data_IF_904729125550
#
_entry.id   IF_904729125550
#
_cell.length_a   1.000
_cell.length_b   1.000
_cell.length_c   1.000
_cell.angle_alpha   90.00
_cell.angle_beta   90.00
_cell.angle_gamma   90.00
#
_symmetry.space_group_name_H-M   'P 1'
#
loop_
_entity.id
_entity.type
_entity.pdbx_description
1 polymer ?
#
# COMPACT_ATOMS: atom_id res chain seq x y z
N UNK A 1 0.74 -26.09 10.78
CA UNK A 1 0.79 -26.24 9.69
C UNK A 1 0.61 -24.93 9.86
N UNK A 2 1.39 -24.02 9.51
CA UNK A 2 1.53 -22.63 8.63
C UNK A 2 0.10 -22.78 7.38
N UNK A 3 -0.40 -21.98 7.15
CA UNK A 3 -1.23 -21.47 6.15
C UNK A 3 -0.18 -20.61 5.51
N UNK A 4 0.02 -20.75 4.66
CA UNK A 4 0.66 -19.94 3.81
C UNK A 4 -0.31 -19.15 3.50
N UNK A 5 -0.12 -17.51 3.59
CA UNK A 5 -1.17 -16.30 3.05
C UNK A 5 -1.28 -16.47 1.71
N UNK A 6 -2.40 -16.80 1.01
CA UNK A 6 -2.74 -16.38 -0.27
C UNK A 6 -2.33 -14.99 -1.01
N UNK A 7 -1.39 -15.33 -1.70
CA UNK A 7 -1.00 -13.68 -1.74
C UNK A 7 -2.40 -12.70 -2.37
N UNK A 8 -2.14 -11.35 -2.22
CA UNK A 8 -3.53 -10.15 -2.21
C UNK A 8 -3.77 -9.95 -3.51
N UNK A 9 -2.38 -10.51 -4.31
CA UNK A 9 -2.58 -9.88 -5.82
C UNK A 9 -1.57 -11.30 -6.47
N UNK A 10 -2.34 -11.48 -7.73
CA UNK A 10 -1.85 -12.60 -8.74
C UNK A 10 -1.65 -12.15 -9.65
N UNK A 11 -0.39 -12.34 -10.73
CA UNK A 11 -0.20 -11.95 -11.92
C UNK A 11 -0.82 -13.94 -13.19
N UNK A 12 -1.42 -13.75 -13.92
CA UNK A 12 -1.53 -14.62 -14.79
C UNK A 12 -1.84 -14.31 -16.26
N UNK A 13 -1.96 -15.52 -16.96
CA UNK A 13 -2.46 -14.73 -18.84
C UNK A 13 -3.45 -15.61 -18.90
N UNK A 14 -3.88 -15.90 -20.12
CA UNK A 14 -4.71 -16.40 -20.68
C UNK A 14 -4.72 -15.92 -22.40
N UNK A 15 -4.78 -17.55 -23.12
CA UNK A 15 -4.56 -17.58 -24.43
C UNK A 15 -5.85 -17.10 -25.03
N UNK A 16 -5.61 -16.21 -26.18
CA UNK A 16 -7.16 -15.90 -27.14
C UNK A 16 -6.97 -16.29 -28.37
N UNK A 17 -8.17 -16.22 -29.13
CA UNK A 17 -8.41 -17.24 -30.53
C UNK A 17 -7.28 -16.81 -31.65
N UNK A 18 -6.73 -15.97 -31.62
CA UNK A 18 -5.75 -15.34 -32.27
C UNK A 18 -4.39 -15.71 -32.12
N UNK A 19 -4.04 -16.35 -30.95
CA UNK A 19 -2.89 -16.97 -30.44
C UNK A 19 -2.29 -16.72 -29.71
N UNK A 20 -2.29 -14.94 -29.51
CA UNK A 20 -1.56 -14.14 -28.30
C UNK A 20 -2.21 -14.13 -27.21
N UNK A 21 -1.19 -14.08 -25.97
CA UNK A 21 -1.50 -13.82 -24.86
C UNK A 21 -2.12 -12.66 -24.39
N UNK A 22 -3.08 -12.57 -23.13
CA UNK A 22 -2.98 -11.52 -22.56
C UNK A 22 -2.95 -11.39 -20.98
N UNK A 23 -1.93 -10.53 -19.94
CA UNK A 23 -1.25 -10.59 -19.09
C UNK A 23 -2.07 -10.12 -18.65
N UNK A 24 -2.99 -10.52 -17.42
CA UNK A 24 -4.01 -9.42 -16.18
C UNK A 24 -3.62 -10.18 -14.87
N UNK A 25 -3.87 -9.06 -13.97
CA UNK A 25 -3.95 -9.27 -12.52
C UNK A 25 -5.33 -9.82 -11.54
N UNK A 26 -5.07 -10.42 -10.79
CA UNK A 26 -6.03 -10.52 -9.48
C UNK A 26 -6.05 -9.91 -8.53
N UNK A 27 -6.21 -8.68 -8.04
CA UNK A 27 -6.02 -7.80 -7.41
C UNK A 27 -7.40 -8.40 -6.24
N UNK A 28 -6.53 -8.68 -4.82
CA UNK A 28 -8.44 -9.20 -3.77
C UNK A 28 -8.28 -7.94 -2.84
N UNK A 29 -7.03 -6.72 -2.93
CA UNK A 29 -7.24 -5.75 -1.73
C UNK A 29 -8.31 -4.87 -1.96
N UNK A 30 -8.63 -4.17 -1.49
CA UNK A 30 -8.97 -2.64 -1.41
C UNK A 30 -8.67 -1.93 -1.93
N UNK A 31 -7.14 -1.56 -1.99
CA UNK A 31 -6.88 -0.36 -2.76
C UNK A 31 -5.81 -1.35 -4.08
N UNK A 32 -5.09 0.01 -4.81
CA UNK A 32 -4.80 -0.18 -6.01
C UNK A 32 -3.32 -0.25 -5.78
N UNK A 33 -2.48 -0.97 -6.71
CA UNK A 33 -1.31 -1.46 -6.72
C UNK A 33 -0.61 -1.49 -7.50
N UNK A 34 0.88 -1.18 -7.51
CA UNK A 34 1.40 -1.31 -8.98
C UNK A 34 2.22 -2.26 -9.09
N UNK A 35 2.62 -2.89 -10.05
CA UNK A 35 3.02 -4.16 -10.38
C UNK A 35 4.52 -3.78 -11.53
N UNK A 36 5.11 -4.32 -10.57
CA UNK A 36 6.28 -4.70 -11.78
C UNK A 36 6.48 -6.12 -12.21
N UNK A 37 6.49 -5.95 -13.17
CA UNK A 37 6.77 -7.49 -14.16
C UNK A 37 7.98 -7.38 -15.43
N UNK A 38 8.95 -8.48 -14.82
CA UNK A 38 10.05 -9.06 -15.85
C UNK A 38 9.81 -10.42 -16.45
N UNK A 39 10.58 -10.38 -17.36
CA UNK A 39 10.11 -12.02 -18.07
C UNK A 39 11.62 -12.49 -18.13
N UNK A 40 12.07 -13.36 -17.46
CA UNK A 40 13.21 -14.50 -16.96
C UNK A 40 13.83 -15.12 -18.35
N UNK A 41 12.80 -15.34 -19.58
CA UNK A 41 12.48 -16.19 -20.46
C UNK A 41 11.77 -15.65 -21.41
N UNK A 42 11.96 -15.37 -22.56
CA UNK A 42 10.94 -14.95 -23.54
C UNK A 42 10.95 -15.11 -24.85
N UNK A 43 10.85 -16.05 -26.08
CA UNK A 43 11.17 -16.54 -26.89
C UNK A 43 10.21 -16.14 -27.62
N UNK A 44 10.10 -16.39 -29.25
CA UNK A 44 9.64 -15.87 -30.69
C UNK A 44 8.43 -15.14 -30.06
N UNK A 45 7.97 -13.95 -29.07
CA UNK A 45 7.20 -12.99 -28.51
C UNK A 45 7.57 -12.10 -28.51
N UNK A 46 6.89 -10.86 -28.79
CA UNK A 46 6.58 -9.43 -28.63
C UNK A 46 5.92 -8.76 -27.84
N UNK A 47 5.67 -8.11 -26.66
CA UNK A 47 4.90 -7.59 -25.98
C UNK A 47 4.38 -5.99 -26.85
N UNK A 48 3.24 -5.50 -26.33
CA UNK A 48 2.53 -4.60 -27.02
C UNK A 48 2.60 -3.10 -25.98
N UNK A 49 3.94 -3.39 -24.87
CA UNK A 49 4.18 -2.51 -23.67
C UNK A 49 5.22 -2.83 -23.68
N UNK A 50 6.07 -1.95 -23.19
CA UNK A 50 7.87 -2.03 -22.39
C UNK A 50 7.99 -3.05 -21.51
N UNK A 51 9.17 -3.58 -21.52
CA UNK A 51 9.38 -4.93 -20.84
C UNK A 51 10.89 -3.97 -20.47
N UNK A 52 10.71 -4.05 -19.29
CA UNK A 52 9.95 -4.96 -17.61
C UNK A 52 8.95 -3.72 -17.19
N UNK A 53 7.96 -4.61 -17.19
CA UNK A 53 6.34 -4.07 -17.25
C UNK A 53 6.45 -2.89 -15.93
N UNK A 54 5.66 -1.97 -15.90
CA UNK A 54 5.27 -1.19 -14.49
C UNK A 54 4.25 -0.76 -15.28
N UNK A 55 3.30 -0.86 -14.12
CA UNK A 55 1.91 -0.78 -14.13
C UNK A 55 1.12 -0.97 -13.39
N UNK A 56 0.04 -0.13 -12.94
CA UNK A 56 -1.26 -0.15 -12.18
C UNK A 56 -2.45 -1.21 -12.02
N UNK A 57 -2.60 -1.59 -10.97
CA UNK A 57 -3.65 -3.05 -10.88
C UNK A 57 -4.93 -2.33 -10.24
N UNK A 58 -6.34 -2.47 -10.72
CA UNK A 58 -7.22 -1.44 -9.35
C UNK A 58 -7.92 -2.90 -8.87
N UNK A 59 -8.62 -2.64 -7.69
CA UNK A 59 -9.21 -4.07 -6.98
C UNK A 59 -9.94 -4.61 -7.96
N UNK A 60 -9.70 -6.05 -7.88
CA UNK A 60 -10.53 -6.92 -8.89
C UNK A 60 -9.70 -7.44 -10.40
N UNK A 61 -9.93 -7.61 -11.54
CA UNK A 61 -9.04 -7.86 -12.54
C UNK A 61 -8.86 -6.78 -13.25
N UNK A 62 -7.49 -6.76 -13.75
CA UNK A 62 -6.99 -5.34 -14.43
C UNK A 62 -6.16 -5.98 -15.38
N UNK A 63 -6.69 -5.95 -16.71
CA UNK A 63 -5.50 -6.44 -18.50
C UNK A 63 -4.25 -5.56 -17.76
N UNK A 64 -3.28 -6.61 -18.08
CA UNK A 64 -2.24 -5.07 -17.88
C UNK A 64 -1.52 -4.89 -19.57
N UNK A 65 -0.89 -6.10 -20.14
CA UNK A 65 -0.58 -5.62 -21.83
C UNK A 65 -0.52 -7.24 -22.17
N UNK A 66 -0.43 -7.44 -23.78
CA UNK A 66 -0.87 -8.73 -24.59
C UNK A 66 1.31 -8.85 -25.14
N UNK A 67 1.20 -10.29 -25.19
CA UNK A 67 2.17 -10.37 -26.10
C UNK A 67 1.85 -11.51 -26.92
N UNK A 68 1.95 -10.97 -28.25
CA UNK A 68 2.10 -12.03 -29.60
C UNK A 68 3.36 -12.61 -30.24
N UNK A 69 3.14 -13.12 -31.49
CA UNK A 69 3.97 -14.47 -32.05
C UNK A 69 4.69 -13.06 -32.46
N UNK A 70 6.10 -13.16 -32.69
CA UNK A 70 6.75 -12.77 -33.72
C UNK A 70 6.73 -13.41 -35.07
N UNK A 71 6.86 -14.84 -35.36
CA UNK A 71 6.68 -15.60 -36.20
C UNK A 71 6.05 -16.58 -36.01
N UNK A 72 4.64 -16.86 -36.84
CA UNK A 72 3.87 -17.59 -36.55
C UNK A 72 4.40 -18.77 -36.70
N UNK A 73 4.23 -20.08 -36.23
CA UNK A 73 4.39 -21.49 -36.46
C UNK A 73 5.66 -22.01 -35.73
N UNK A 74 6.20 -21.33 -35.60
CA UNK A 74 7.44 -21.30 -34.35
C UNK A 74 7.45 -21.18 -33.02
N UNK A 75 7.73 -22.39 -32.00
CA UNK A 75 7.65 -22.39 -30.77
C UNK A 75 7.58 -21.24 -29.97
N UNK A 76 6.94 -20.96 -28.92
CA UNK A 76 7.08 -19.79 -28.58
C UNK A 76 7.94 -20.28 -26.39
N UNK A 77 8.21 -19.79 -26.06
CA UNK A 77 8.67 -20.21 -24.56
C UNK A 77 8.56 -18.99 -23.94
N UNK A 78 8.55 -18.57 -22.50
CA UNK A 78 8.16 -17.21 -21.69
C UNK A 78 8.00 -18.17 -20.18
N UNK A 79 8.82 -17.50 -19.19
CA UNK A 79 8.72 -17.30 -17.76
C UNK A 79 8.68 -16.11 -17.66
N UNK A 80 7.93 -15.75 -16.43
CA UNK A 80 7.73 -14.63 -15.83
C UNK A 80 7.78 -14.15 -14.40
N UNK A 81 8.44 -12.87 -13.66
CA UNK A 81 8.29 -12.83 -12.56
C UNK A 81 8.06 -11.15 -12.10
N UNK A 82 6.88 -11.60 -10.87
CA UNK A 82 6.45 -10.32 -10.99
C UNK A 82 6.64 -9.93 -9.21
N UNK A 83 6.76 -8.49 -9.22
CA UNK A 83 6.44 -7.86 -7.39
C UNK A 83 4.99 -6.96 -7.62
N UNK A 84 4.81 -6.68 -6.66
CA UNK A 84 3.60 -5.35 -6.73
C UNK A 84 4.33 -4.81 -4.99
N UNK A 85 3.71 -3.45 -5.12
CA UNK A 85 3.77 -2.52 -3.76
C UNK A 85 2.50 -1.34 -3.80
N UNK A 86 1.83 -1.67 -2.66
CA UNK A 86 0.49 -0.93 -2.30
C UNK A 86 0.64 0.40 -2.72
N UNK A 87 -0.33 0.81 -3.23
CA UNK A 87 -0.26 2.93 -3.83
C UNK A 87 -0.24 2.45 -5.41
N UNK A 88 -0.59 3.22 -5.44
CA UNK A 88 -0.07 3.87 -7.30
C UNK A 88 0.87 4.54 -7.53
N UNK A 89 1.95 4.33 -8.36
CA UNK A 89 3.11 4.72 -8.72
C UNK A 89 3.01 5.90 -9.28
N UNK A 90 1.78 5.64 -10.21
CA UNK A 90 1.79 7.47 -10.79
C UNK A 90 0.25 8.51 -10.33
N UNK A 91 -0.16 7.93 -9.05
CA UNK A 91 -0.59 8.73 -8.13
C UNK A 91 -0.18 10.50 -7.84
N UNK A 92 -1.10 11.45 -8.05
CA UNK A 92 -1.01 12.74 -7.76
C UNK A 92 -1.79 12.76 -6.44
N UNK A 93 -1.12 12.90 -5.69
CA UNK A 93 -2.15 13.37 -4.26
C UNK A 93 -2.56 14.91 -4.27
N UNK A 94 -4.14 15.07 -3.84
CA UNK A 94 -4.72 16.08 -3.70
C UNK A 94 -4.18 17.16 -2.88
N UNK A 95 -3.23 17.64 -3.10
CA UNK A 95 -2.31 18.40 -1.70
C UNK A 95 -3.13 19.71 -1.31
N UNK A 96 -4.25 20.06 -1.95
CA UNK A 96 -5.11 21.20 -1.51
C UNK A 96 -6.44 20.51 -0.86
N UNK A 97 -6.11 18.81 -0.56
CA UNK A 97 -7.05 18.53 0.51
C UNK A 97 -6.98 19.14 1.85
N UNK A 98 -7.94 18.99 2.24
CA UNK A 98 -8.37 20.06 3.66
C UNK A 98 -8.00 18.98 4.81
N UNK A 99 -7.29 18.12 5.53
CA UNK A 99 -7.55 17.47 6.61
C UNK A 99 -8.04 17.76 7.54
N UNK A 100 -8.51 16.78 8.37
CA UNK A 100 -9.47 17.19 10.05
C UNK A 100 -7.87 16.99 11.04
N UNK A 101 -7.88 17.57 12.21
CA UNK A 101 -6.94 17.37 13.06
C UNK A 101 -7.54 16.02 13.46
N UNK A 102 -6.50 15.02 13.85
CA UNK A 102 -6.98 13.38 14.67
C UNK A 102 -7.08 13.66 15.80
N UNK A 103 -7.65 14.85 16.60
CA UNK A 103 -8.23 14.86 17.88
C UNK A 103 -9.47 15.21 18.15
N UNK A 104 -9.86 15.19 19.05
CA UNK A 104 -11.58 15.09 19.67
C UNK A 104 -12.06 16.87 19.03
N UNK A 105 -12.97 16.94 18.55
CA UNK A 105 -13.48 18.10 18.71
C UNK A 105 -13.40 19.22 19.83
N UNK A 106 -13.10 20.41 19.74
CA UNK A 106 -12.71 21.16 21.15
C UNK A 106 -11.31 21.23 21.69
N UNK A 107 -10.94 19.70 21.21
CA UNK A 107 -9.77 19.56 22.55
C UNK A 107 -8.73 20.55 21.50
N UNK A 108 -7.66 21.18 22.78
CA UNK A 108 -6.91 22.22 23.00
C UNK A 108 -5.11 21.03 22.37
N UNK A 109 -5.23 20.85 21.27
CA UNK A 109 -4.26 20.00 20.55
C UNK A 109 -3.24 21.24 19.97
N UNK A 110 -2.08 21.14 20.61
CA UNK A 110 -0.86 21.73 20.40
C UNK A 110 0.13 21.15 19.33
N UNK A 111 0.67 21.66 18.72
CA UNK A 111 1.02 21.26 17.45
C UNK A 111 2.72 21.69 18.20
N UNK A 112 3.67 20.83 18.16
CA UNK A 112 4.63 20.76 18.85
C UNK A 112 6.12 21.24 18.12
N UNK A 113 6.18 20.30 17.20
CA UNK A 113 6.97 19.93 15.72
C UNK A 113 6.44 19.96 14.57
N UNK A 114 7.14 20.06 13.25
CA UNK A 114 6.75 19.56 12.08
C UNK A 114 8.50 18.93 12.31
N UNK A 115 8.44 17.45 12.46
CA UNK A 115 9.54 16.03 12.58
C UNK A 115 9.84 16.03 10.97
N UNK A 116 11.02 15.79 10.99
CA UNK A 116 11.61 15.06 9.42
C UNK A 116 11.44 13.68 9.75
N UNK A 117 11.03 13.14 10.35
CA UNK A 117 10.51 11.23 10.94
C UNK A 117 9.59 11.24 9.81
N UNK A 118 9.59 11.22 8.22
CA UNK A 118 8.36 10.49 7.49
C UNK A 118 8.75 8.89 7.27
N UNK A 119 8.20 7.96 7.46
CA UNK A 119 8.68 6.61 7.39
C UNK A 119 9.09 6.70 5.62
N UNK A 120 10.15 5.86 5.65
CA UNK A 120 10.64 5.79 4.24
C UNK A 120 9.78 4.52 3.93
N UNK A 121 8.56 5.30 3.04
CA UNK A 121 8.02 4.94 1.95
C UNK A 121 9.05 3.88 0.54
N UNK A 122 8.69 2.49 0.23
CA UNK A 122 9.44 1.80 -0.62
C UNK A 122 9.89 2.56 -1.83
N UNK A 123 10.43 3.37 -2.35
CA UNK A 123 10.50 3.95 -3.22
C UNK A 123 11.31 6.33 -2.83
N UNK A 124 12.20 5.91 -2.28
CA UNK A 124 12.68 7.12 -1.78
C UNK A 124 12.01 8.54 -2.34
N UNK A 125 11.01 8.77 -1.85
CA UNK A 125 10.12 9.77 -2.02
C UNK A 125 10.09 10.33 -0.75
N UNK A 126 11.39 10.55 0.24
CA UNK A 126 10.81 11.09 1.78
C UNK A 126 10.48 12.88 1.66
N UNK A 127 9.60 13.23 1.50
CA UNK A 127 9.39 14.64 2.03
C UNK A 127 10.00 14.87 3.50
N UNK A 128 10.60 15.54 3.84
CA UNK A 128 11.24 15.61 5.35
C UNK A 128 10.55 16.31 6.40
N UNK A 129 9.37 16.93 5.37
CA UNK A 129 8.10 18.25 5.75
C UNK A 129 7.37 17.79 6.21
N UNK A 130 6.87 16.38 6.08
CA UNK A 130 5.71 15.69 5.80
C UNK A 130 4.98 15.42 7.07
N UNK A 131 5.78 15.18 8.31
CA UNK A 131 5.19 14.79 9.74
C UNK A 131 4.60 15.89 10.40
N UNK A 132 3.96 15.83 11.26
CA UNK A 132 3.35 16.32 12.06
C UNK A 132 3.14 16.21 13.53
N UNK A 133 3.74 16.22 14.25
CA UNK A 133 3.79 16.07 15.79
C UNK A 133 2.42 16.52 16.68
N UNK A 134 1.67 16.04 17.22
CA UNK A 134 0.32 16.42 17.76
C UNK A 134 0.62 16.25 19.20
N UNK A 135 0.95 17.19 20.57
CA UNK A 135 0.89 16.83 22.14
C UNK A 135 -0.63 16.40 22.40
N UNK A 136 -0.64 15.28 22.83
CA UNK A 136 -1.86 14.70 23.40
C UNK A 136 -1.76 14.41 24.69
N UNK A 137 -2.54 13.94 25.51
CA UNK A 137 -2.75 13.53 26.76
C UNK A 137 -3.02 11.76 26.77
N UNK A 138 -2.07 11.21 27.86
CA UNK A 138 -2.23 9.47 27.58
C UNK A 138 -3.80 9.02 27.88
N UNK A 139 -4.12 8.38 26.84
CA UNK A 139 -5.50 7.44 26.51
C UNK A 139 -6.52 8.64 25.92
N UNK A 140 -5.81 9.57 25.57
CA UNK A 140 -6.86 10.73 24.40
C UNK A 140 -7.20 9.29 22.52
N UNK A 141 -8.07 9.90 22.37
CA UNK A 141 -8.81 9.16 21.18
C UNK A 141 -7.88 9.68 20.06
N UNK A 142 -7.53 9.33 19.22
CA UNK A 142 -7.04 9.38 17.95
C UNK A 142 -7.62 9.19 16.78
N UNK A 143 -8.10 10.30 15.98
CA UNK A 143 -9.09 10.26 14.91
C UNK A 143 -8.46 9.65 13.75
N UNK A 144 -8.92 9.67 12.82
CA UNK A 144 -9.08 9.79 11.26
C UNK A 144 -8.84 11.16 10.77
N UNK A 145 -7.83 11.78 10.53
CA UNK A 145 -7.71 12.89 9.40
C UNK A 145 -8.38 12.87 8.24
N UNK A 146 -8.33 11.84 7.53
CA UNK A 146 -9.30 11.23 6.02
C UNK A 146 -9.61 10.16 6.09
N UNK A 147 -10.61 10.10 5.44
CA UNK A 147 -11.60 8.53 4.76
C UNK A 147 -10.58 7.86 4.12
N UNK A 148 -10.77 6.50 4.11
CA UNK A 148 -9.95 5.56 3.85
C UNK A 148 -10.15 4.33 3.74
N UNK A 149 -9.27 3.47 3.54
CA UNK A 149 -9.14 2.19 3.86
C UNK A 149 -7.84 1.80 5.16
N UNK A 150 -7.96 0.94 5.95
CA UNK A 150 -7.21 0.98 7.03
C UNK A 150 -5.88 -0.16 6.09
N UNK A 151 -4.90 0.16 5.79
CA UNK A 151 -3.87 -0.96 5.52
C UNK A 151 -3.08 -1.70 5.64
N UNK A 152 -2.42 -1.13 6.78
CA UNK A 152 -1.36 -1.72 7.75
C UNK A 152 -1.98 -1.19 9.58
N UNK A 153 -2.04 -2.18 10.31
CA UNK A 153 -1.71 -1.99 11.58
C UNK A 153 -0.72 -2.77 11.77
N UNK A 154 0.45 -1.97 12.77
CA UNK A 154 1.44 -2.60 13.14
C UNK A 154 1.35 -2.78 14.78
N UNK A 155 1.38 -3.72 15.32
CA UNK A 155 1.23 -3.79 16.92
C UNK A 155 2.55 -5.27 17.03
N UNK A 156 3.65 -4.55 17.84
CA UNK A 156 4.88 -5.39 18.32
C UNK A 156 4.14 -6.75 19.45
N UNK A 157 2.86 -6.30 19.85
CA UNK A 157 3.16 -7.32 20.56
C UNK A 157 1.90 -9.06 19.83
N UNK A 158 1.65 -8.45 18.70
CA UNK A 158 1.74 -9.54 18.02
C UNK A 158 2.23 -10.28 16.96
N UNK A 159 3.63 -9.58 17.07
CA UNK A 159 4.64 -10.07 16.17
C UNK A 159 5.91 -10.70 16.99
N UNK A 160 5.53 -12.01 17.51
CA UNK A 160 6.23 -12.80 18.22
C UNK A 160 7.57 -13.72 17.42
N UNK A 161 8.50 -12.98 16.91
CA UNK A 161 9.56 -12.72 16.14
C UNK A 161 10.73 -12.04 16.29
N UNK A 162 11.78 -12.70 16.94
CA UNK A 162 13.11 -11.72 17.33
C UNK A 162 13.38 -10.62 16.36
N UNK A 163 13.16 -9.50 17.28
CA UNK A 163 13.37 -8.32 16.38
C UNK A 163 14.36 -7.89 17.42
N UNK A 164 15.78 -7.38 16.85
CA UNK A 164 17.12 -6.88 17.33
C UNK A 164 16.89 -5.55 18.81
N UNK A 165 17.33 -5.76 20.12
CA UNK A 165 16.88 -4.65 20.98
C UNK A 165 16.99 -3.60 20.97
N UNK A 166 17.36 -2.93 20.40
CA UNK A 166 17.39 -1.35 19.71
C UNK A 166 16.65 -0.36 18.83
N UNK A 167 15.29 -1.41 18.19
CA UNK A 167 14.35 -0.82 17.39
C UNK A 167 12.83 -0.80 18.26
N UNK A 168 12.55 0.24 18.81
CA UNK A 168 11.79 0.32 19.28
C UNK A 168 10.25 -0.03 18.56
N UNK A 169 9.93 -0.63 18.54
CA UNK A 169 8.61 -1.08 17.57
C UNK A 169 6.99 -0.11 18.40
N UNK A 170 7.26 1.31 17.58
CA UNK A 170 5.60 1.71 18.25
C UNK A 170 4.47 0.82 17.29
N UNK A 171 3.20 0.89 17.97
CA UNK A 171 1.76 0.66 17.25
C UNK A 171 1.59 1.69 16.37
N UNK A 172 1.25 1.03 15.06
CA UNK A 172 1.05 2.17 13.64
C UNK A 172 -0.35 1.70 13.41
N UNK A 173 -1.25 2.66 12.59
CA UNK A 173 -2.11 2.96 11.59
C UNK A 173 -1.93 3.51 10.65
N UNK A 174 -1.62 2.81 9.13
CA UNK A 174 -1.40 3.38 7.97
C UNK A 174 -2.73 3.15 7.28
N UNK A 175 -2.88 4.69 6.53
CA UNK A 175 -4.46 4.30 5.90
C UNK A 175 -4.20 4.82 4.89
N UNK A 176 -5.12 4.39 3.63
CA UNK A 176 -4.46 4.64 2.45
C UNK A 176 -5.98 4.93 1.36
N UNK A 177 -5.76 6.43 0.98
CA UNK A 177 -6.61 7.67 0.53
C UNK A 177 -7.26 6.64 -1.13
N UNK A 178 -8.50 7.65 -1.19
CA UNK A 178 -8.67 7.85 -2.52
C UNK A 178 -7.95 8.03 -3.87
N UNK A 179 -6.75 8.76 -3.38
CA UNK A 179 -6.22 9.53 -4.30
C UNK A 179 -4.73 9.09 -4.07
N UNK A 180 -4.53 7.79 -3.77
CA UNK A 180 -3.26 7.03 -3.77
C UNK A 180 -2.20 7.90 -2.52
N UNK A 181 -2.75 8.45 -2.06
CA UNK A 181 -1.93 8.96 -0.85
C UNK A 181 -1.77 7.77 0.52
N UNK A 182 -0.92 8.08 1.23
CA UNK A 182 -1.10 7.09 2.91
C UNK A 182 -1.33 8.43 3.88
N UNK A 183 -2.16 8.17 4.69
CA UNK A 183 -1.90 8.91 6.53
C UNK A 183 -1.33 7.63 7.21
N UNK A 184 -0.34 8.38 8.08
CA UNK A 184 0.63 7.31 9.08
C UNK A 184 0.38 7.80 10.19
N UNK A 185 -0.38 7.09 11.06
CA UNK A 185 -0.46 7.09 12.46
C UNK A 185 0.85 6.58 13.17
N UNK A 186 1.17 7.23 14.55
CA UNK A 186 2.12 6.32 15.03
C UNK A 186 2.29 6.91 16.60
N UNK A 187 2.58 6.35 17.57
CA UNK A 187 2.87 6.00 19.14
C UNK A 187 1.45 5.90 19.32
N UNK A 188 0.91 5.02 19.16
CA UNK A 188 -0.82 4.71 19.42
C UNK A 188 -0.82 3.22 20.95
N UNK A 189 -1.71 3.25 21.30
CA UNK A 189 -1.42 2.16 22.26
C UNK A 189 -2.73 1.35 21.68
N UNK A 190 -3.97 1.36 22.54
CA UNK A 190 -5.18 0.36 21.92
C UNK A 190 -5.87 0.65 20.86
N UNK A 191 -5.20 0.04 19.85
CA UNK A 191 -5.43 -0.07 18.40
C UNK A 191 -7.16 -0.64 18.09
N UNK A 192 -8.21 0.41 17.58
CA UNK A 192 -9.77 0.13 17.44
C UNK A 192 -9.86 -0.36 15.98
N UNK A 193 -9.17 -0.55 15.31
CA UNK A 193 -9.15 -0.86 14.05
C UNK A 193 -8.10 -2.00 13.23
N UNK A 194 -8.48 -2.40 12.41
CA UNK A 194 -7.78 -3.57 11.55
C UNK A 194 -7.60 -3.45 9.95
N UNK A 195 -6.70 -4.00 9.78
CA UNK A 195 -6.23 -3.78 8.27
C UNK A 195 -7.57 -4.25 7.34
N UNK A 196 -7.97 -3.71 6.27
CA UNK A 196 -9.22 -3.68 5.38
C UNK A 196 -10.11 -3.09 6.04
N UNK A 197 -10.85 -2.25 7.18
CA UNK A 197 -11.49 -1.57 7.88
C UNK A 197 -11.22 -0.65 6.66
N UNK A 198 -12.96 -0.31 6.16
CA UNK A 198 -12.88 1.38 5.99
C UNK A 198 -13.05 2.27 7.35
N UNK A 199 -12.59 3.45 7.31
CA UNK A 199 -12.70 4.26 8.01
C UNK A 199 -13.14 5.82 7.24
N UNK A 200 -13.74 6.19 7.80
CA UNK A 200 -14.34 8.08 7.44
C UNK A 200 -13.62 8.93 8.51
N UNK A 201 -13.30 9.88 8.19
CA UNK A 201 -12.90 11.29 8.81
C UNK A 201 -13.82 11.38 9.58
N UNK A 202 -12.27 11.73 10.83
CA UNK A 202 -13.38 11.77 12.13
C UNK A 202 -13.83 10.52 13.02
N UNK A 203 -13.18 9.15 12.58
CA UNK A 203 -13.65 8.13 13.29
C UNK A 203 -12.21 7.55 13.93
N UNK A 204 -12.99 7.02 15.43
CA UNK A 204 -11.56 6.44 16.52
C UNK A 204 -10.48 5.65 15.32
N UNK A 205 -9.30 5.60 15.75
CA UNK A 205 -8.81 4.86 15.20
C UNK A 205 -7.78 4.17 16.21
N UNK A 206 -7.20 4.67 17.31
CA UNK A 206 -6.77 3.97 18.09
C UNK A 206 -6.82 5.32 19.73
N UNK A 207 -6.24 4.81 20.60
CA UNK A 207 -5.44 6.04 21.30
C UNK A 207 -4.36 5.88 21.65
N UNK A 208 -3.52 7.54 22.20
CA UNK A 208 -2.24 7.76 22.61
C UNK A 208 -1.53 7.16 23.73
N UNK A 209 -0.62 6.41 23.18
CA UNK A 209 0.68 5.86 23.80
C UNK A 209 1.04 7.09 24.71
N UNK A 210 1.52 6.62 26.13
CA UNK A 210 2.26 8.06 27.08
C UNK A 210 3.32 7.16 27.74
N UNK A 211 4.48 7.93 27.39
CA UNK A 211 5.31 7.12 28.89
C UNK A 211 4.73 7.34 29.84
#
# INVERSE_FOLDING_TARGET
>A
FSQEAVPEVIVKYEQVRDGSYIFYSVNKSKYTVTIDLDFTEMENLAADKPIPFRGEAKPGRTNLFSISYITKGVQVKFKYEFTYIAGCAYSAPDYSFVYLLPVKEGSKARVTNFSKICPTLPGDIADPDCAIYLRAEKGDTVYAARSGYVFKVTDPASTSGAGSADTIHLRSVEIYHSDGSFGYYQILDNILVKSGDRVFAGEPLATVLTE
#
